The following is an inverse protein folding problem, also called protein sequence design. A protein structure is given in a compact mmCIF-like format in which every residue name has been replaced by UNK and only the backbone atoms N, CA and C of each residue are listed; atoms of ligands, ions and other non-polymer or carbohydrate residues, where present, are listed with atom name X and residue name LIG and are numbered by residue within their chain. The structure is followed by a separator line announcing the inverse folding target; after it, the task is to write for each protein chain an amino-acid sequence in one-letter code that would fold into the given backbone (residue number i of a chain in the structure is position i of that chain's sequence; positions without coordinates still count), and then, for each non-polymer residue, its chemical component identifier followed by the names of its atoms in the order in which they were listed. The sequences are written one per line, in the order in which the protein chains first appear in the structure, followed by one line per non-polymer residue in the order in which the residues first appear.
data_IF_157336746272
#
_entry.id   IF_157336746272
#
_cell.length_a   1.000
_cell.length_b   1.000
_cell.length_c   1.000
_cell.angle_alpha   90.00
_cell.angle_beta   90.00
_cell.angle_gamma   90.00
#
_symmetry.space_group_name_H-M   'P 1'
#
loop_
_entity.id
_entity.type
_entity.pdbx_description
1 polymer ?
#
# COMPACT_ATOMS: atom_id res chain seq x y z
N UNK A 1 5.17 -25.85 -4.49
CA UNK A 1 5.94 -24.50 -4.15
C UNK A 1 5.98 -24.37 -2.95
N UNK A 2 7.12 -24.27 -2.31
CA UNK A 2 7.53 -23.75 -1.44
C UNK A 2 6.45 -22.41 -0.82
N UNK A 3 5.58 -21.89 -0.08
CA UNK A 3 5.08 -20.97 0.26
C UNK A 3 6.19 -20.09 0.80
N UNK A 4 6.63 -19.14 -0.10
CA UNK A 4 7.72 -17.93 0.53
C UNK A 4 6.79 -17.27 1.77
N UNK A 5 7.01 -16.62 2.77
CA UNK A 5 6.77 -16.22 3.92
C UNK A 5 7.42 -14.52 3.77
N UNK A 6 6.41 -13.82 3.28
CA UNK A 6 6.25 -12.31 3.30
C UNK A 6 6.44 -11.28 4.49
N UNK A 7 5.25 -12.01 5.44
CA UNK A 7 5.41 -10.99 6.39
C UNK A 7 5.05 -12.47 7.34
N UNK A 8 5.96 -11.96 9.17
CA UNK A 8 5.63 -12.79 9.83
C UNK A 8 5.43 -12.11 11.21
N UNK A 9 4.06 -11.47 12.26
CA UNK A 9 4.23 -10.99 13.33
C UNK A 9 4.35 -12.01 14.15
N UNK A 10 4.78 -11.71 15.75
CA UNK A 10 4.90 -13.18 16.33
C UNK A 10 4.17 -12.23 17.93
N UNK A 11 3.43 -12.34 18.62
CA UNK A 11 3.43 -11.43 19.75
C UNK A 11 3.59 -10.12 19.83
N UNK A 12 3.50 -9.41 18.20
CA UNK A 12 3.68 -7.44 18.10
C UNK A 12 2.71 -6.60 18.89
N UNK A 13 2.90 -5.73 19.50
CA UNK A 13 2.61 -4.93 20.24
C UNK A 13 2.98 -3.56 19.89
N UNK A 14 1.75 -2.76 19.33
CA UNK A 14 2.07 -1.14 19.25
C UNK A 14 1.65 -0.58 20.23
N UNK A 15 2.39 0.40 21.11
CA UNK A 15 1.61 1.51 21.97
C UNK A 15 1.60 2.73 20.81
N UNK A 16 0.93 4.28 21.93
CA UNK A 16 0.92 5.44 21.22
C UNK A 16 1.35 6.22 22.55
N UNK A 17 2.45 6.61 22.98
CA UNK A 17 2.31 7.06 24.19
C UNK A 17 2.31 6.03 25.28
N UNK A 18 1.53 6.04 26.35
CA UNK A 18 1.36 5.08 27.33
C UNK A 18 0.40 4.08 26.66
N UNK A 19 -0.65 4.61 26.10
CA UNK A 19 -1.53 3.61 25.73
C UNK A 19 -0.98 2.43 24.34
N UNK A 20 -1.23 0.88 24.89
CA UNK A 20 -1.35 0.09 24.07
C UNK A 20 -2.50 0.12 23.28
N UNK A 21 -1.88 0.35 21.77
CA UNK A 21 -3.21 0.38 20.42
C UNK A 21 -3.42 -1.36 20.00
N UNK A 22 -2.57 -1.98 20.26
CA UNK A 22 -2.37 -3.21 19.47
C UNK A 22 -1.80 -4.20 20.48
N UNK A 23 -2.68 -5.34 20.51
CA UNK A 23 -2.10 -6.01 21.83
C UNK A 23 -1.57 -7.65 21.41
N UNK A 24 -0.08 -8.62 21.58
CA UNK A 24 0.09 -9.41 21.16
C UNK A 24 -0.50 -9.90 19.59
N UNK A 25 -0.19 -9.20 18.06
CA UNK A 25 -0.71 -9.66 16.81
C UNK A 25 0.20 -10.50 16.72
N UNK A 26 -0.30 -11.63 16.10
CA UNK A 26 0.38 -12.30 15.45
C UNK A 26 -0.51 -13.37 14.28
N UNK A 27 0.30 -13.20 12.89
CA UNK A 27 -0.31 -13.79 11.92
C UNK A 27 0.95 -13.64 10.62
N UNK A 28 0.60 -14.93 10.10
CA UNK A 28 1.91 -14.94 8.67
C UNK A 28 1.27 -14.85 7.44
N UNK A 29 1.90 -14.54 6.78
CA UNK A 29 1.08 -13.88 5.15
C UNK A 29 2.26 -14.10 4.14
N UNK A 30 1.52 -15.38 3.45
CA UNK A 30 2.75 -15.07 2.39
C UNK A 30 2.67 -14.70 0.96
N UNK A 31 3.37 -14.84 -0.09
CA UNK A 31 2.93 -14.65 -1.28
C UNK A 31 2.47 -14.90 -2.10
N UNK A 32 1.51 -13.61 -2.60
CA UNK A 32 -0.09 -13.83 -3.56
C UNK A 32 -1.10 -13.79 -2.45
N UNK A 33 -1.49 -13.97 -1.25
CA UNK A 33 -2.44 -13.93 -0.38
C UNK A 33 -2.87 -12.41 -0.04
N UNK A 34 -4.38 -12.64 -0.03
CA UNK A 34 -5.41 -11.39 0.38
C UNK A 34 -5.86 -11.71 1.60
N UNK A 35 -5.51 -10.71 2.92
CA UNK A 35 -5.76 -10.92 4.23
C UNK A 35 -6.43 -9.65 4.18
N UNK A 36 -7.71 -9.85 5.17
CA UNK A 36 -8.23 -8.72 5.51
C UNK A 36 -7.99 -9.12 7.44
N UNK A 37 -7.94 -7.12 7.55
CA UNK A 37 -7.62 -7.32 8.92
C UNK A 37 -8.96 -6.51 9.46
N UNK A 38 -9.63 -7.15 10.01
CA UNK A 38 -11.21 -6.13 10.33
C UNK A 38 -11.06 -6.20 12.00
N UNK A 39 -12.23 -4.87 12.36
CA UNK A 39 -12.02 -4.67 13.98
C UNK A 39 -13.02 -2.86 13.30
N UNK A 40 -13.18 -2.70 14.93
CA UNK A 40 -13.94 -1.70 14.85
C UNK A 40 -13.29 -0.51 14.94
N UNK A 41 -13.79 0.95 14.51
CA UNK A 41 -13.04 1.98 14.28
C UNK A 41 -11.75 2.39 15.90
N UNK A 42 -10.97 2.41 15.61
CA UNK A 42 -10.29 3.05 16.68
C UNK A 42 -9.18 1.50 17.54
N UNK A 43 -9.44 0.43 16.88
CA UNK A 43 -8.65 -0.65 17.03
C UNK A 43 -7.04 -1.35 16.91
N UNK A 44 -6.66 -0.17 16.35
CA UNK A 44 -5.27 0.27 15.89
C UNK A 44 -5.18 -0.76 14.21
N UNK A 45 -6.19 -1.18 13.44
CA UNK A 45 -5.71 -1.41 12.03
C UNK A 45 -4.83 -0.32 11.28
N UNK A 46 -4.82 0.80 11.37
CA UNK A 46 -4.21 1.86 10.61
C UNK A 46 -2.88 1.76 11.72
N UNK A 47 -3.02 1.56 12.38
CA UNK A 47 -1.37 1.63 13.57
C UNK A 47 -0.85 0.25 12.88
N UNK A 48 -1.16 -0.82 13.10
CA UNK A 48 -0.87 -2.10 12.17
C UNK A 48 -0.13 -1.90 11.01
N UNK A 49 -0.70 -1.41 9.84
CA UNK A 49 -0.44 -1.03 8.47
C UNK A 49 1.06 0.15 8.76
N UNK A 50 0.65 0.77 9.70
CA UNK A 50 1.67 1.86 9.65
C UNK A 50 3.19 1.69 10.37
N UNK A 51 3.05 0.54 10.93
CA UNK A 51 4.25 -0.30 11.60
C UNK A 51 4.70 -1.57 10.91
N UNK A 52 4.03 -1.76 10.01
CA UNK A 52 4.72 -2.55 8.68
C UNK A 52 5.83 -1.98 7.73
N UNK A 53 5.19 -0.43 7.35
CA UNK A 53 6.40 0.11 6.74
C UNK A 53 7.41 1.57 7.12
N UNK A 54 7.28 1.27 9.06
CA UNK A 54 7.79 1.91 9.87
C UNK A 54 7.66 3.52 9.68
N UNK A 55 6.50 3.51 10.01
CA UNK A 55 6.14 4.67 10.64
C UNK A 55 5.99 4.58 11.73
N UNK A 56 5.44 4.00 12.09
CA UNK A 56 5.54 3.57 13.90
C UNK A 56 5.70 2.68 14.34
N UNK A 57 7.22 2.59 15.33
CA UNK A 57 7.79 1.46 15.76
C UNK A 57 6.78 0.71 16.50
N UNK A 58 7.46 -0.67 16.15
CA UNK A 58 6.66 -1.96 17.16
C UNK A 58 7.67 -1.91 18.66
N UNK A 59 6.36 -1.85 19.83
CA UNK A 59 7.17 -2.04 20.78
C UNK A 59 8.33 -3.36 21.58
N UNK A 60 7.15 -4.27 20.88
CA UNK A 60 7.22 -5.64 22.00
C UNK A 60 6.88 -6.63 20.63
N UNK A 61 7.66 -7.69 20.86
CA UNK A 61 7.34 -9.08 19.79
C UNK A 61 8.00 -8.80 18.39
N UNK A 62 8.29 -9.88 17.96
CA UNK A 62 9.10 -10.23 16.75
C UNK A 62 8.11 -9.68 15.30
N UNK A 63 8.67 -8.98 14.02
CA UNK A 63 7.86 -8.76 13.47
C UNK A 63 9.24 -8.63 12.06
N UNK A 64 8.78 -9.34 10.87
CA UNK A 64 9.96 -9.98 10.17
C UNK A 64 8.77 -9.35 8.58
N UNK A 65 9.58 -8.47 7.89
CA UNK A 65 8.82 -8.48 6.83
C UNK A 65 9.83 -8.64 5.40
N UNK A 66 9.44 -9.77 4.69
CA UNK A 66 11.00 -9.64 3.96
C UNK A 66 11.92 -10.42 4.40
N UNK A 67 13.40 -9.82 3.98
CA UNK A 67 14.69 -9.95 4.86
C UNK A 67 14.47 -8.81 6.40
N UNK A 68 13.82 -8.12 6.12
CA UNK A 68 13.62 -7.04 7.04
C UNK A 68 13.21 -7.51 8.94
N UNK A 69 13.99 -6.94 9.81
CA UNK A 69 13.63 -7.42 10.77
C UNK A 69 12.91 -5.48 11.25
N UNK A 70 11.28 -5.63 11.07
CA UNK A 70 11.46 -4.36 11.40
C UNK A 70 11.36 -3.61 13.06
N UNK A 71 11.58 -4.42 13.99
CA UNK A 71 11.50 -4.05 15.45
C UNK A 71 13.06 -3.68 15.15
N UNK A 72 13.79 -3.29 14.53
CA UNK A 72 15.78 -3.43 14.53
C UNK A 72 16.09 -2.32 13.32
N UNK A 73 14.93 -1.76 12.81
CA UNK A 73 15.03 -1.38 11.12
C UNK A 73 15.87 0.02 11.55
N UNK A 74 17.01 0.34 11.18
CA UNK A 74 17.17 1.46 10.86
C UNK A 74 17.07 2.30 9.99
N UNK A 75 17.04 3.65 10.15
CA UNK A 75 16.43 5.04 9.29
C UNK A 75 16.97 5.01 7.87
N UNK A 76 17.60 4.52 7.56
CA UNK A 76 18.61 4.57 6.31
C UNK A 76 18.18 3.72 5.57
N UNK A 77 16.95 2.29 6.24
CA UNK A 77 16.90 1.05 5.38
C UNK A 77 16.00 1.38 4.79
N UNK A 78 14.75 2.07 6.12
CA UNK A 78 13.29 2.49 5.91
C UNK A 78 13.24 2.94 3.99
N UNK A 79 13.73 3.46 3.41
CA UNK A 79 13.44 3.79 2.24
C UNK A 79 13.55 2.71 0.85
N UNK A 80 14.48 1.76 1.32
CA UNK A 80 14.61 0.71 0.62
C UNK A 80 13.46 -0.27 0.84
N UNK A 81 13.25 -1.01 2.17
CA UNK A 81 12.08 -1.42 2.22
C UNK A 81 10.68 -1.06 1.54
N UNK A 82 10.74 0.36 1.57
CA UNK A 82 9.01 1.65 1.29
C UNK A 82 8.97 1.34 -0.33
N UNK A 83 10.62 1.30 -0.56
CA UNK A 83 10.08 0.34 -2.53
C UNK A 83 9.61 -0.50 -3.07
N UNK A 84 9.95 -1.45 -1.69
CA UNK A 84 9.03 -3.11 -2.38
C UNK A 84 7.82 -2.91 -1.77
N UNK A 85 6.93 -2.23 -1.10
CA UNK A 85 5.53 -2.42 -0.81
C UNK A 85 4.69 -1.21 -1.91
N UNK A 86 3.34 -1.42 -1.52
CA UNK A 86 2.44 -0.19 -2.05
C UNK A 86 1.57 -0.03 -1.20
N UNK A 87 1.66 1.43 -0.98
CA UNK A 87 1.20 1.99 0.12
C UNK A 87 -0.73 2.93 -0.56
N UNK A 88 -1.91 2.19 0.04
CA UNK A 88 -3.02 2.71 -0.67
C UNK A 88 -3.58 3.56 1.05
N UNK A 89 -4.11 4.41 0.74
CA UNK A 89 -4.35 5.56 1.69
C UNK A 89 -5.55 5.89 1.35
N UNK A 90 -6.35 5.56 2.75
CA UNK A 90 -8.12 6.48 3.15
C UNK A 90 -8.49 7.56 1.81
N UNK A 91 -7.23 8.25 2.43
CA UNK A 91 -7.26 10.05 2.16
C UNK A 91 -6.32 10.57 0.68
N UNK A 92 -6.90 9.01 -0.58
CA UNK A 92 -6.26 9.50 -1.75
C UNK A 92 -4.61 9.98 -1.75
N UNK A 93 -4.86 11.22 -1.31
CA UNK A 93 -3.31 12.15 -0.92
C UNK A 93 -2.58 11.80 -2.10
N UNK A 94 -3.24 12.31 -3.15
CA UNK A 94 -2.72 13.13 -4.37
C UNK A 94 -2.54 14.52 -4.50
N UNK A 95 -1.44 14.47 -5.08
CA UNK A 95 -0.92 15.65 -5.29
C UNK A 95 -2.02 16.81 -6.02
N UNK A 96 -2.51 17.66 -5.90
CA UNK A 96 -3.25 18.15 -5.87
C UNK A 96 -3.43 19.52 -7.30
N UNK A 97 -1.76 19.74 -7.11
CA UNK A 97 -1.16 20.69 -8.31
C UNK A 97 -0.79 20.53 -9.51
N UNK A 98 -1.11 18.82 -9.87
CA UNK A 98 -0.29 18.59 -10.81
C UNK A 98 -1.33 17.42 -11.30
N UNK A 99 -1.69 16.95 -12.56
CA UNK A 99 -2.19 15.93 -13.09
C UNK A 99 -1.72 14.38 -12.44
N UNK A 100 -2.48 13.78 -13.27
CA UNK A 100 -2.44 11.79 -12.96
C UNK A 100 -1.06 11.10 -13.29
N UNK A 101 -0.40 11.80 -14.32
CA UNK A 101 0.61 11.36 -15.04
C UNK A 101 1.66 12.08 -14.11
N UNK A 102 1.75 13.39 -13.92
CA UNK A 102 2.76 14.16 -13.03
C UNK A 102 2.94 13.82 -11.47
N UNK A 103 1.84 13.05 -11.01
CA UNK A 103 1.44 12.53 -9.66
C UNK A 103 2.61 11.43 -9.61
N UNK A 104 2.26 10.34 -10.41
CA UNK A 104 3.37 9.40 -10.84
C UNK A 104 4.45 9.33 -11.85
N UNK A 105 4.88 10.56 -12.35
CA UNK A 105 6.30 10.31 -12.61
C UNK A 105 7.13 11.11 -11.18
N UNK A 106 6.49 11.91 -10.02
CA UNK A 106 6.58 12.26 -8.99
C UNK A 106 7.71 11.04 -8.22
N UNK A 107 6.52 10.22 -8.08
CA UNK A 107 7.42 9.10 -7.59
C UNK A 107 8.33 8.50 -8.02
N UNK A 108 8.03 7.80 -9.47
CA UNK A 108 9.25 7.03 -10.09
C UNK A 108 10.47 8.02 -9.70
N UNK A 109 10.46 9.47 -10.14
CA UNK A 109 11.73 9.92 -9.81
C UNK A 109 12.15 9.98 -8.35
N UNK A 110 11.21 10.46 -7.49
CA UNK A 110 11.79 10.00 -6.00
C UNK A 110 12.23 8.82 -5.57
N UNK A 111 11.86 7.71 -6.51
CA UNK A 111 12.47 6.13 -6.27
C UNK A 111 13.50 5.93 -7.18
N UNK A 112 13.73 6.69 -7.84
CA UNK A 112 15.54 6.92 -8.39
C UNK A 112 15.54 6.48 -9.78
N UNK A 113 14.38 6.26 -10.78
CA UNK A 113 13.97 6.00 -11.98
C UNK A 113 15.09 7.52 -12.76
N UNK A 114 15.42 7.63 -14.15
CA UNK A 114 15.75 8.45 -14.65
C UNK A 114 15.59 8.31 -15.81
N UNK A 115 15.57 7.45 -16.91
CA UNK A 115 14.88 7.75 -18.06
C UNK A 115 13.86 7.99 -18.45
N UNK A 116 13.37 9.32 -19.26
CA UNK A 116 12.22 9.68 -18.60
C UNK A 116 11.36 8.57 -19.98
N UNK A 117 11.76 7.86 -21.10
CA UNK A 117 11.09 7.01 -21.83
C UNK A 117 10.48 5.69 -20.69
N UNK A 118 11.27 5.08 -20.00
CA UNK A 118 11.03 4.07 -18.95
C UNK A 118 10.12 4.40 -18.29
N UNK A 119 10.17 5.75 -17.62
CA UNK A 119 9.09 6.38 -16.49
C UNK A 119 7.50 6.67 -17.43
N UNK A 120 7.62 7.00 -18.83
CA UNK A 120 6.64 7.00 -18.88
C UNK A 120 5.86 5.59 -19.58
N UNK A 121 6.71 4.87 -19.73
CA UNK A 121 6.07 3.15 -20.35
C UNK A 121 5.60 2.84 -19.26
N UNK A 122 6.12 2.92 -17.85
CA UNK A 122 5.90 2.42 -16.91
C UNK A 122 4.48 2.90 -15.88
N UNK A 123 4.24 4.30 -16.33
CA UNK A 123 2.83 5.17 -15.58
C UNK A 123 2.10 4.65 -16.86
N UNK A 124 2.01 4.22 -18.15
CA UNK A 124 1.26 3.78 -19.11
C UNK A 124 0.77 2.52 -18.69
N UNK A 125 1.43 1.72 -18.29
CA UNK A 125 1.16 0.32 -18.16
C UNK A 125 0.41 0.31 -16.69
N UNK A 126 0.78 1.28 -15.19
CA UNK A 126 -0.27 1.11 -14.33
C UNK A 126 -1.29 1.58 -14.29
N UNK A 127 -1.38 2.69 -15.60
CA UNK A 127 -2.82 2.97 -15.67
C UNK A 127 -3.96 2.32 -16.62
N UNK A 128 -2.83 1.52 -17.08
CA UNK A 128 -3.77 0.32 -18.30
C UNK A 128 -4.35 -0.28 -17.21
N UNK A 129 -3.37 -1.09 -15.62
CA UNK A 129 -3.68 -1.95 -15.41
C UNK A 129 -4.69 -1.57 -14.12
N UNK A 130 -5.29 -0.27 -14.05
CA UNK A 130 -6.02 0.18 -13.04
C UNK A 130 -7.55 0.88 -14.15
N UNK A 131 -7.38 0.65 -14.97
CA UNK A 131 -8.25 1.28 -15.97
C UNK A 131 -8.59 2.75 -16.66
N UNK A 132 -7.59 2.94 -16.29
CA UNK A 132 -7.37 4.66 -16.09
C UNK A 132 -6.72 5.18 -17.34
N UNK A 133 -6.16 4.60 -18.57
CA UNK A 133 -5.03 4.96 -19.69
C UNK A 133 -5.43 6.16 -20.28
N UNK A 134 -6.96 6.45 -20.22
CA UNK A 134 -6.74 7.89 -20.72
C UNK A 134 -7.33 9.03 -19.91
N UNK A 135 -6.72 9.00 -18.76
CA UNK A 135 -6.76 9.71 -18.07
C UNK A 135 -5.51 10.53 -17.00
N UNK A 136 -4.43 10.06 -18.01
CA UNK A 136 -2.84 10.42 -17.13
C UNK A 136 -3.09 12.03 -17.24
N UNK A 137 -3.48 13.06 -18.15
CA UNK A 137 -3.82 14.45 -18.40
C UNK A 137 -4.40 15.29 -17.16
N UNK A 138 -5.47 14.41 -16.81
CA UNK A 138 -6.33 14.78 -15.92
C UNK A 138 -5.95 15.30 -14.52
N UNK A 139 -6.65 16.62 -13.82
CA UNK A 139 -6.05 17.54 -12.37
C UNK A 139 -6.95 15.94 -11.45
N UNK A 140 -6.15 15.68 -10.20
CA UNK A 140 -7.00 15.01 -9.31
C UNK A 140 -8.79 15.33 -8.81
N UNK A 141 -8.95 16.68 -9.16
CA UNK A 141 -10.10 17.61 -8.63
C UNK A 141 -11.13 17.49 -10.26
N UNK A 142 -11.07 16.75 -11.34
CA UNK A 142 -11.75 16.59 -12.16
C UNK A 142 -11.83 14.71 -12.32
N UNK A 143 -11.23 13.90 -11.05
CA UNK A 143 -11.61 12.41 -11.08
C UNK A 143 -12.53 12.23 -10.04
N UNK A 144 -13.77 11.52 -10.49
CA UNK A 144 -14.77 10.75 -9.27
C UNK A 144 -13.51 10.27 -8.19
N UNK A 145 -14.53 9.74 -7.00
CA UNK A 145 -13.86 9.49 -6.09
C UNK A 145 -12.71 7.88 -6.31
N UNK A 146 -13.78 7.26 -6.96
CA UNK A 146 -13.01 6.03 -7.54
C UNK A 146 -12.32 5.89 -8.73
N UNK A 147 -12.49 6.87 -9.41
CA UNK A 147 -11.31 6.81 -10.06
C UNK A 147 -9.73 7.52 -9.52
N UNK A 148 -10.09 8.47 -8.65
CA UNK A 148 -9.21 8.64 -7.75
C UNK A 148 -7.79 7.71 -6.94
N UNK A 149 -9.07 6.70 -6.29
CA UNK A 149 -8.32 5.40 -6.03
C UNK A 149 -7.85 4.70 -7.12
N UNK A 150 -8.75 4.45 -7.73
CA UNK A 150 -7.72 3.58 -8.90
C UNK A 150 -6.11 4.41 -9.46
N UNK A 151 -5.91 5.69 -9.38
CA UNK A 151 -5.07 6.24 -9.44
C UNK A 151 -3.76 6.24 -7.82
N UNK A 152 -4.58 6.14 -6.93
CA UNK A 152 -4.05 5.75 -5.76
C UNK A 152 -3.13 4.18 -5.77
N UNK A 153 -4.07 3.54 -6.57
CA UNK A 153 -3.65 1.76 -6.51
C UNK A 153 -2.53 1.80 -7.60
N UNK A 154 -3.05 2.84 -9.07
CA UNK A 154 -1.83 2.80 -9.47
C UNK A 154 -0.10 3.28 -9.56
N UNK A 155 -0.28 4.21 -8.15
CA UNK A 155 0.90 4.50 -8.07
C UNK A 155 1.40 3.92 -6.87
N UNK A 156 0.72 2.85 -6.19
CA UNK A 156 1.17 1.82 -5.45
C UNK A 156 2.18 0.62 -6.19
N UNK A 157 1.78 0.75 -7.51
CA UNK A 157 2.18 -0.40 -8.29
C UNK A 157 3.30 -0.13 -9.19
N UNK A 158 3.68 1.19 -8.70
CA UNK A 158 4.97 1.85 -9.51
C UNK A 158 6.14 0.68 -9.83
N UNK A 159 6.49 0.70 -8.34
CA UNK A 159 7.94 0.11 -8.37
C UNK A 159 7.74 -1.51 -8.32
N UNK A 160 6.40 -2.16 -8.65
CA UNK A 160 6.21 -3.18 -8.82
C UNK A 160 6.39 -4.33 -7.58
N UNK A 161 5.59 -4.10 -6.58
CA UNK A 161 5.56 -4.26 -4.83
C UNK A 161 5.47 -5.37 -4.65
N UNK A 162 6.00 -6.59 -4.09
CA UNK A 162 5.87 -7.26 -3.12
C UNK A 162 4.40 -7.25 -2.30
N UNK A 163 4.00 -6.64 -1.77
CA UNK A 163 2.82 -6.43 -0.85
C UNK A 163 1.98 -4.94 -1.05
N UNK A 164 1.02 -4.86 -1.26
CA UNK A 164 0.21 -3.91 -1.08
C UNK A 164 -0.64 -4.04 0.80
N UNK A 165 -0.30 -2.62 1.03
CA UNK A 165 -0.95 -1.92 2.38
C UNK A 165 -1.72 -1.20 1.95
N UNK A 166 -3.15 -1.69 2.07
CA UNK A 166 -4.59 -1.00 2.05
C UNK A 166 -5.38 -0.55 2.77
N UNK A 167 -4.77 0.70 3.57
CA UNK A 167 -5.69 1.23 4.79
C UNK A 167 -7.30 2.19 4.31
N UNK A 168 -8.41 0.90 4.92
CA UNK A 168 -9.74 1.42 4.90
C UNK A 168 -9.65 2.39 2.71
N UNK A 169 -9.36 1.18 2.03
CA UNK A 169 -9.06 1.67 0.84
C UNK A 169 -10.54 2.38 0.44
N UNK A 170 -11.42 1.84 0.59
CA UNK A 170 -13.39 1.81 0.00
C UNK A 170 -14.38 3.18 0.79
N UNK A 171 -13.66 3.41 2.23
CA UNK A 171 -14.23 4.14 3.48
C UNK A 171 -14.87 5.47 2.71
N UNK A 172 -14.57 5.86 2.05
CA UNK A 172 -15.39 6.91 0.78
C UNK A 172 -16.11 7.00 0.16
N UNK A 173 -16.01 5.92 -0.92
CA UNK A 173 -16.84 5.25 -2.09
C UNK A 173 -18.20 4.51 -1.52
N UNK A 174 -18.87 5.29 -2.58
CA UNK A 174 -20.21 4.21 -2.83
C UNK A 174 -20.11 2.64 -2.93
N UNK A 175 -21.12 2.01 -2.52
CA UNK A 175 -20.67 0.44 -2.91
C UNK A 175 -20.56 -0.17 -3.57
N UNK A 176 -21.46 0.42 -4.75
CA UNK A 176 -20.95 0.02 -6.06
C UNK A 176 -19.20 -0.01 -6.28
N UNK A 177 -18.58 1.09 -6.22
CA UNK A 177 -17.56 1.65 -6.66
C UNK A 177 -16.55 1.01 -4.94
N UNK A 178 -16.93 0.77 -4.14
CA UNK A 178 -16.22 -0.24 -3.52
C UNK A 178 -15.77 -1.58 -4.00
N UNK A 179 -17.38 -1.97 -4.51
CA UNK A 179 -17.17 -3.55 -4.76
C UNK A 179 -15.87 -3.35 -6.07
N UNK A 180 -15.75 -2.74 -7.30
CA UNK A 180 -15.26 -2.23 -7.72
C UNK A 180 -13.35 -2.34 -7.52
N UNK A 181 -13.54 -1.60 -6.46
CA UNK A 181 -11.99 -1.18 -6.20
C UNK A 181 -11.53 -2.57 -5.42
N UNK A 182 -11.84 -3.33 -4.76
CA UNK A 182 -11.83 -4.12 -4.23
C UNK A 182 -11.31 -5.83 -4.80
N UNK A 183 -11.88 -5.55 -6.01
CA UNK A 183 -12.08 -6.61 -7.03
C UNK A 183 -10.69 -6.61 -7.90
N UNK A 184 -10.15 -5.05 -7.76
CA UNK A 184 -9.24 -4.85 -8.89
C UNK A 184 -8.06 -5.21 -8.02
N UNK A 185 -8.16 -4.99 -6.65
CA UNK A 185 -7.40 -5.58 -5.51
C UNK A 185 -6.84 -7.02 -5.59
N UNK A 186 -7.94 -7.95 -6.06
CA UNK A 186 -7.77 -9.04 -5.83
C UNK A 186 -7.16 -9.60 -7.26
N UNK A 187 -7.63 -9.11 -8.05
CA UNK A 187 -7.20 -9.12 -9.39
C UNK A 187 -5.50 -8.95 -9.48
N UNK A 188 -5.00 -7.76 -8.83
CA UNK A 188 -3.36 -8.10 -8.34
C UNK A 188 -2.97 -8.52 -7.62
N UNK A 189 -3.82 -8.85 -7.00
CA UNK A 189 -3.44 -10.46 -6.32
C UNK A 189 -3.08 -11.64 -6.53
N UNK A 190 -4.18 -11.65 -7.16
CA UNK A 190 -3.74 -13.70 -8.38
C UNK A 190 -3.15 -13.47 -9.20
N UNK A 191 -2.50 -12.14 -9.23
CA UNK A 191 -0.98 -12.20 -10.17
C UNK A 191 0.11 -12.13 -9.39
N UNK A 192 0.25 -12.40 -8.31
CA UNK A 192 1.27 -12.65 -7.28
C UNK A 192 1.65 -11.41 -6.06
N UNK A 193 0.74 -10.64 -6.29
CA UNK A 193 0.92 -9.50 -5.28
C UNK A 193 0.02 -9.55 -4.04
N UNK A 194 1.04 -9.98 -2.93
CA UNK A 194 0.39 -10.03 -1.54
C UNK A 194 -0.76 -8.59 -1.29
N UNK A 195 -1.51 -9.01 -0.57
CA UNK A 195 -2.51 -7.68 -0.11
C UNK A 195 -2.79 -7.71 1.65
N UNK A 196 -2.62 -6.71 2.21
CA UNK A 196 -3.36 -6.62 3.49
C UNK A 196 -4.04 -5.55 3.16
N UNK A 197 -5.61 -5.44 3.46
CA UNK A 197 -6.39 -4.43 3.55
C UNK A 197 -6.89 -4.32 4.87
N UNK A 198 -7.44 -3.20 5.17
CA UNK A 198 -8.55 -2.87 6.59
C UNK A 198 -9.48 -3.03 6.19
N UNK A 199 -10.69 -2.81 7.06
CA UNK A 199 -12.01 -2.61 6.67
C UNK A 199 -12.55 -2.30 8.11
#
# INVERSE_FOLDING_TARGET
MEETTLLKLDKVEIRRDENVILHEASFTLHNGEFVYVIGKVGSGKSSLLKSLYCEIPINQGEAWLLDYNLCKMKRKDIPYLRRKLGIVFQDFQLLTDRSVHKNLEFVLKATGWKKKNEINERIDNVLFQVGMQDKGYKMPHELSGGEQQRVVIARALLNDPVLILADEPTGNLDPETSGQIVQLLHDICRKGTAVVMTT
#
